data_IF_596218143723
#
_entry.id   IF_596218143723
#
_cell.length_a   1.000
_cell.length_b   1.000
_cell.length_c   1.000
_cell.angle_alpha   90.00
_cell.angle_beta   90.00
_cell.angle_gamma   90.00
#
_symmetry.space_group_name_H-M   'P 1'
#
loop_
_entity.id
_entity.type
_entity.pdbx_description
1 polymer ?
#
# COMPACT_ATOMS: atom_id res chain seq x y z
N UNK A 1 -21.06 62.44 -72.40
CA UNK A 1 -21.95 62.90 -71.22
C UNK A 1 -22.45 61.35 -70.84
N UNK A 2 -21.98 61.27 -69.42
CA UNK A 2 -22.24 59.87 -69.09
C UNK A 2 -21.92 59.86 -67.59
N UNK A 3 -23.05 59.53 -66.98
CA UNK A 3 -23.37 59.37 -65.31
C UNK A 3 -22.91 58.52 -64.73
N UNK A 4 -22.09 58.54 -63.30
CA UNK A 4 -21.24 57.58 -63.01
C UNK A 4 -22.22 56.48 -61.81
N UNK A 5 -22.28 55.52 -62.11
CA UNK A 5 -23.01 54.68 -61.54
C UNK A 5 -22.41 54.51 -60.21
N UNK A 6 -22.79 54.83 -59.10
CA UNK A 6 -22.88 54.68 -57.49
C UNK A 6 -23.13 53.05 -56.91
N UNK A 7 -22.05 52.90 -56.96
CA UNK A 7 -22.17 51.07 -57.01
C UNK A 7 -22.17 50.72 -54.84
N UNK A 8 -23.45 51.15 -54.49
CA UNK A 8 -24.13 51.12 -53.23
C UNK A 8 -23.55 49.74 -52.68
N UNK A 9 -22.01 49.07 -52.49
CA UNK A 9 -21.82 48.22 -51.39
C UNK A 9 -22.33 47.81 -50.19
N UNK A 10 -23.96 47.25 -50.53
CA UNK A 10 -24.41 47.01 -49.14
C UNK A 10 -23.51 46.35 -48.27
N UNK A 11 -22.43 46.40 -47.58
CA UNK A 11 -21.76 45.53 -46.11
C UNK A 11 -22.95 45.23 -45.49
N UNK A 12 -23.54 44.27 -45.63
CA UNK A 12 -24.16 42.73 -44.98
C UNK A 12 -23.37 42.79 -42.95
N UNK A 13 -23.88 43.26 -42.13
CA UNK A 13 -22.65 42.92 -41.00
C UNK A 13 -23.32 41.96 -40.51
N UNK A 14 -22.25 40.58 -40.77
CA UNK A 14 -22.07 39.95 -40.18
C UNK A 14 -21.80 39.94 -38.45
N UNK A 15 -22.03 40.85 -37.45
CA UNK A 15 -21.56 41.29 -36.71
C UNK A 15 -22.23 40.64 -34.93
N UNK A 16 -23.21 39.41 -35.63
CA UNK A 16 -24.20 39.40 -34.50
C UNK A 16 -24.15 37.39 -34.37
N UNK A 17 -23.32 36.46 -34.98
CA UNK A 17 -23.32 35.82 -35.04
C UNK A 17 -21.88 34.79 -34.18
N UNK A 18 -21.36 36.03 -33.54
CA UNK A 18 -19.93 35.87 -32.45
C UNK A 18 -20.37 36.07 -31.11
N UNK A 19 -21.42 36.24 -30.70
CA UNK A 19 -21.89 35.82 -29.40
C UNK A 19 -21.81 34.37 -29.08
N UNK A 20 -22.74 33.60 -29.81
CA UNK A 20 -23.19 32.43 -29.01
C UNK A 20 -22.15 31.18 -29.93
N UNK A 21 -20.97 31.50 -29.98
CA UNK A 21 -20.21 31.05 -30.17
C UNK A 21 -19.02 30.80 -29.06
N UNK A 22 -18.74 31.96 -28.76
CA UNK A 22 -17.64 32.28 -27.34
C UNK A 22 -18.24 32.10 -25.86
N UNK A 23 -19.66 31.36 -25.39
CA UNK A 23 -20.22 30.88 -24.55
C UNK A 23 -19.85 29.59 -24.25
N UNK A 24 -20.04 29.03 -25.40
CA UNK A 24 -20.14 27.35 -25.48
C UNK A 24 -18.23 26.71 -25.19
N UNK A 25 -17.51 27.57 -25.34
CA UNK A 25 -16.18 27.45 -25.13
C UNK A 25 -15.04 27.78 -23.65
N UNK A 26 -15.91 28.75 -23.17
CA UNK A 26 -16.24 29.22 -21.62
C UNK A 26 -16.82 27.36 -20.89
N UNK A 27 -17.76 27.48 -21.21
CA UNK A 27 -18.37 26.38 -20.57
C UNK A 27 -17.81 25.21 -20.61
N UNK A 28 -17.04 24.85 -21.64
CA UNK A 28 -16.11 23.77 -21.35
C UNK A 28 -14.85 23.65 -21.00
N UNK A 29 -14.44 24.96 -21.40
CA UNK A 29 -13.32 25.19 -20.64
C UNK A 29 -13.20 25.07 -18.71
N UNK A 30 -14.52 25.74 -18.30
CA UNK A 30 -14.74 25.60 -17.20
C UNK A 30 -15.11 24.16 -16.68
N UNK A 31 -15.59 23.32 -17.97
CA UNK A 31 -16.09 21.41 -17.01
C UNK A 31 -14.47 20.82 -17.26
N UNK A 32 -13.91 21.06 -18.27
CA UNK A 32 -12.54 20.23 -18.49
C UNK A 32 -11.70 20.66 -16.70
N UNK A 33 -11.46 22.16 -16.19
CA UNK A 33 -10.53 22.63 -15.16
C UNK A 33 -11.65 21.93 -13.67
N UNK A 34 -13.15 22.21 -13.84
CA UNK A 34 -13.78 21.14 -12.83
C UNK A 34 -13.29 19.87 -12.45
N UNK A 35 -12.93 19.29 -13.87
CA UNK A 35 -13.01 17.75 -14.02
C UNK A 35 -11.47 17.22 -13.07
N UNK A 36 -10.52 18.38 -14.00
CA UNK A 36 -9.41 18.22 -13.67
C UNK A 36 -9.08 18.35 -12.42
N UNK A 37 -9.36 19.19 -11.47
CA UNK A 37 -9.71 19.55 -10.31
C UNK A 37 -10.32 17.94 -8.81
N UNK A 38 -11.47 17.87 -9.65
CA UNK A 38 -12.16 16.85 -8.77
C UNK A 38 -10.82 15.71 -9.09
N UNK A 39 -10.73 15.00 -9.98
CA UNK A 39 -9.56 13.81 -10.26
C UNK A 39 -8.36 13.81 -9.50
N UNK A 40 -8.35 15.29 -9.40
CA UNK A 40 -6.79 15.42 -8.04
C UNK A 40 -7.00 15.16 -6.94
N UNK A 41 -8.12 15.97 -6.71
CA UNK A 41 -8.70 15.68 -5.12
C UNK A 41 -9.18 14.41 -4.59
N UNK A 42 -9.63 13.34 -5.62
CA UNK A 42 -10.38 12.02 -5.66
C UNK A 42 -8.85 11.18 -5.13
N UNK A 43 -7.78 11.09 -6.37
CA UNK A 43 -6.62 10.67 -5.91
C UNK A 43 -5.88 10.83 -4.59
N UNK A 44 -5.78 12.34 -4.23
CA UNK A 44 -5.04 11.91 -3.17
C UNK A 44 -6.11 11.23 -1.88
N UNK A 45 -7.64 11.94 -2.07
CA UNK A 45 -8.57 10.40 -0.75
C UNK A 45 -8.17 9.20 -0.83
N UNK A 46 -8.22 8.52 -2.38
CA UNK A 46 -7.82 7.55 -2.44
C UNK A 46 -6.45 7.01 -1.91
N UNK A 47 -5.70 7.27 -2.40
CA UNK A 47 -4.16 7.85 -1.82
C UNK A 47 -3.87 7.61 -0.17
N UNK A 48 -4.63 8.26 0.40
CA UNK A 48 -4.38 8.63 1.67
C UNK A 48 -5.44 7.38 2.37
N UNK A 49 -6.30 7.10 2.39
CA UNK A 49 -7.08 5.84 2.54
C UNK A 49 -6.29 4.92 2.18
N UNK A 50 -5.66 4.20 1.04
CA UNK A 50 -4.46 3.26 1.24
C UNK A 50 -3.51 3.61 2.00
N UNK A 51 -2.73 4.48 1.91
CA UNK A 51 -1.65 4.24 3.19
C UNK A 51 -2.21 4.53 4.72
N UNK A 52 -3.33 4.43 5.00
CA UNK A 52 -3.51 4.63 6.40
C UNK A 52 -4.19 2.74 6.99
N UNK A 53 -4.77 2.64 5.44
CA UNK A 53 -5.03 0.88 5.55
C UNK A 53 -3.62 0.15 5.55
N UNK A 54 -3.18 0.34 4.95
CA UNK A 54 -1.42 -0.14 4.60
C UNK A 54 -0.80 -0.09 6.19
N UNK A 55 -0.22 1.34 6.99
CA UNK A 55 -0.20 1.23 8.19
C UNK A 55 -0.61 0.80 9.02
N UNK A 56 -1.91 0.61 8.91
CA UNK A 56 -2.72 -0.30 9.93
C UNK A 56 -2.45 -1.51 10.13
N UNK A 57 -2.13 -2.15 8.38
CA UNK A 57 -1.88 -3.77 8.35
C UNK A 57 -0.51 -4.18 9.13
N UNK A 58 0.56 -3.02 8.77
CA UNK A 58 1.65 -2.92 8.84
C UNK A 58 1.99 -3.07 10.19
N UNK A 59 1.18 -2.20 11.12
CA UNK A 59 1.02 -2.51 12.68
C UNK A 59 0.46 -3.77 13.20
N UNK A 60 -0.82 -4.22 12.58
CA UNK A 60 -1.46 -5.80 13.13
C UNK A 60 -0.19 -6.31 12.97
N UNK A 61 0.24 -6.65 11.32
CA UNK A 61 1.77 -7.56 11.69
C UNK A 61 2.58 -7.75 12.35
N UNK A 62 3.14 -6.60 13.02
CA UNK A 62 4.30 -6.53 14.38
C UNK A 62 4.00 -6.94 15.55
N UNK A 63 2.27 -6.45 15.63
CA UNK A 63 2.27 -6.79 16.77
C UNK A 63 1.59 -8.52 16.48
N UNK A 64 1.11 -9.09 15.64
CA UNK A 64 1.19 -10.77 15.71
C UNK A 64 2.77 -11.47 15.57
N UNK A 65 3.65 -10.66 14.91
CA UNK A 65 5.00 -11.45 15.33
C UNK A 65 5.35 -11.06 16.25
N UNK A 66 5.35 -9.97 16.62
CA UNK A 66 5.56 -9.96 18.58
C UNK A 66 4.94 -10.49 19.46
N UNK A 67 3.96 -11.13 19.38
CA UNK A 67 2.42 -12.01 19.89
C UNK A 67 3.26 -13.26 19.99
N UNK A 68 3.39 -14.00 18.45
CA UNK A 68 4.23 -15.08 18.05
C UNK A 68 5.66 -15.32 18.93
N UNK A 69 6.33 -13.89 18.98
CA UNK A 69 7.53 -14.52 19.87
C UNK A 69 6.92 -14.81 21.00
N UNK A 70 6.63 -13.94 21.90
CA UNK A 70 6.01 -13.82 23.77
C UNK A 70 5.55 -15.59 23.39
N UNK A 71 4.50 -16.52 22.56
CA UNK A 71 4.32 -17.70 22.71
C UNK A 71 5.28 -18.75 22.84
N UNK A 72 6.54 -18.03 22.79
CA UNK A 72 7.97 -19.05 22.64
C UNK A 72 7.97 -20.27 21.62
N UNK A 73 6.75 -19.88 20.25
CA UNK A 73 6.88 -20.83 19.58
C UNK A 73 8.23 -20.41 18.46
N UNK A 74 8.55 -19.72 18.80
CA UNK A 74 9.95 -18.99 17.92
C UNK A 74 11.21 -18.55 18.46
N UNK A 75 12.22 -18.40 17.61
CA UNK A 75 13.59 -17.61 17.91
C UNK A 75 13.12 -16.59 17.93
N UNK A 76 13.44 -15.82 18.94
CA UNK A 76 13.25 -14.59 19.43
C UNK A 76 13.91 -13.39 18.48
N UNK A 77 14.80 -14.21 17.92
CA UNK A 77 16.37 -13.35 17.39
C UNK A 77 15.65 -12.70 15.93
N UNK A 78 14.81 -14.10 14.83
CA UNK A 78 14.48 -13.35 13.82
C UNK A 78 12.70 -13.08 13.99
N UNK A 79 12.23 -13.01 15.09
CA UNK A 79 10.62 -11.99 15.07
C UNK A 79 11.07 -11.03 15.65
N UNK A 80 12.21 -10.57 16.46
CA UNK A 80 12.63 -8.84 16.24
C UNK A 80 13.33 -8.72 15.18
N UNK A 81 14.02 -9.31 14.26
CA UNK A 81 14.65 -9.13 12.66
C UNK A 81 13.35 -8.07 11.93
N UNK A 82 12.25 -9.24 11.68
CA UNK A 82 10.93 -8.68 11.40
C UNK A 82 10.69 -7.94 11.55
N UNK A 83 10.21 -7.93 13.11
CA UNK A 83 9.62 -6.05 13.78
C UNK A 83 10.22 -5.17 13.83
N UNK A 84 11.69 -5.10 13.66
CA UNK A 84 12.29 -3.82 13.48
C UNK A 84 12.02 -3.45 12.16
N UNK A 85 12.30 -4.41 11.18
CA UNK A 85 12.46 -4.13 9.64
C UNK A 85 11.05 -3.07 9.54
N UNK A 86 9.78 -4.00 9.73
CA UNK A 86 8.40 -3.86 9.65
C UNK A 86 8.12 -2.46 10.38
N UNK A 87 8.82 -2.27 11.94
CA UNK A 87 8.96 -1.02 12.07
C UNK A 87 9.06 0.50 11.49
N UNK A 88 10.72 -0.12 10.45
CA UNK A 88 11.13 1.13 10.17
C UNK A 88 10.51 1.15 8.62
N UNK A 89 10.21 0.36 8.25
CA UNK A 89 9.09 1.02 6.89
C UNK A 89 7.64 1.06 7.73
N UNK A 90 7.22 1.17 8.28
CA UNK A 90 6.07 2.30 9.23
C UNK A 90 6.07 3.39 8.98
N UNK A 91 7.35 3.96 10.30
CA UNK A 91 7.80 4.87 10.34
C UNK A 91 8.24 5.70 9.07
N UNK A 92 8.12 5.27 7.81
CA UNK A 92 8.42 5.69 6.46
C UNK A 92 7.43 5.82 5.86
N UNK A 93 6.58 5.18 6.20
CA UNK A 93 4.80 5.28 5.82
C UNK A 93 4.10 6.22 6.17
N UNK A 94 4.34 6.40 7.91
CA UNK A 94 3.99 7.50 8.78
C UNK A 94 4.43 8.92 8.63
N UNK A 95 5.68 8.92 8.06
CA UNK A 95 6.24 10.11 7.83
C UNK A 95 5.71 10.40 6.60
N UNK A 96 5.85 9.72 5.20
CA UNK A 96 4.97 10.19 4.02
C UNK A 96 3.39 10.87 4.02
N UNK A 97 2.79 10.23 5.27
CA UNK A 97 1.30 11.16 5.56
C UNK A 97 2.05 12.28 6.46
N UNK A 98 2.45 12.41 6.62
CA UNK A 98 3.26 14.42 7.27
C UNK A 98 3.34 14.88 6.16
N UNK A 99 4.97 14.42 5.77
CA UNK A 99 5.67 15.67 5.03
C UNK A 99 4.86 15.82 3.35
N UNK A 100 4.40 14.79 2.68
CA UNK A 100 3.43 15.33 1.38
C UNK A 100 4.54 15.69 0.41
N UNK A 101 5.75 14.94 0.31
CA UNK A 101 6.43 15.50 -0.36
C UNK A 101 7.53 14.34 -1.01
N UNK A 102 8.31 14.43 -2.20
CA UNK A 102 8.73 13.39 -3.04
C UNK A 102 9.40 11.96 -2.06
N UNK A 103 9.32 11.15 -2.78
CA UNK A 103 9.30 9.54 -1.66
C UNK A 103 10.81 9.49 -1.62
N UNK A 104 12.06 10.33 -1.97
CA UNK A 104 13.66 9.73 -1.96
C UNK A 104 13.37 9.11 -0.65
N UNK A 105 13.10 9.19 0.18
CA UNK A 105 13.79 9.34 1.84
C UNK A 105 13.01 8.05 1.81
N UNK A 106 12.23 8.00 2.03
CA UNK A 106 11.17 6.68 1.16
C UNK A 106 12.26 5.55 1.43
N UNK A 107 12.34 5.00 -0.04
CA UNK A 107 13.55 4.07 -0.34
C UNK A 107 14.71 3.99 0.41
N UNK A 108 15.38 4.97 1.39
CA UNK A 108 16.77 4.86 1.92
C UNK A 108 15.97 4.84 3.41
N UNK A 109 14.74 4.61 4.11
CA UNK A 109 13.85 3.65 5.06
C UNK A 109 13.82 2.03 4.77
N UNK A 110 12.82 2.12 3.76
CA UNK A 110 12.57 0.90 3.17
C UNK A 110 13.42 -0.24 2.62
N UNK A 111 13.93 0.48 2.39
CA UNK A 111 15.21 -0.98 1.82
C UNK A 111 16.20 -1.28 2.88
N UNK A 112 16.78 -0.46 3.82
CA UNK A 112 16.97 -1.78 4.85
C UNK A 112 16.02 -2.08 5.67
N UNK A 113 14.39 -1.51 6.08
CA UNK A 113 13.42 -2.52 6.49
C UNK A 113 13.48 -3.77 5.83
N UNK A 114 13.10 -3.61 4.70
CA UNK A 114 12.67 -5.26 3.82
C UNK A 114 14.21 -6.16 3.96
N UNK A 115 15.00 -5.46 4.24
CA UNK A 115 16.50 -5.83 4.22
C UNK A 115 16.68 -7.20 5.22
N UNK A 116 16.02 -6.23 6.59
CA UNK A 116 16.43 -6.60 7.69
C UNK A 116 15.13 -8.13 8.12
N UNK A 117 13.60 -7.61 7.24
CA UNK A 117 12.32 -8.18 7.45
C UNK A 117 12.57 -9.59 6.40
N UNK A 118 13.67 -9.45 5.75
CA UNK A 118 14.07 -10.69 5.05
C UNK A 118 14.78 -11.73 5.67
N UNK A 119 15.97 -11.28 6.14
CA UNK A 119 16.63 -11.96 6.76
C UNK A 119 16.40 -12.18 8.25
N UNK A 120 15.57 -11.38 9.03
CA UNK A 120 14.46 -12.29 10.00
C UNK A 120 13.66 -13.24 9.64
N UNK A 121 12.34 -13.34 8.37
CA UNK A 121 12.01 -14.07 8.04
C UNK A 121 12.84 -15.56 7.32
N UNK A 122 14.29 -15.34 6.87
CA UNK A 122 14.92 -16.85 6.72
C UNK A 122 15.29 -16.92 8.57
N UNK A 123 16.11 -16.35 9.26
CA UNK A 123 16.14 -17.12 10.56
C UNK A 123 15.04 -17.31 11.16
N UNK A 124 13.51 -16.80 10.95
CA UNK A 124 12.48 -17.18 12.28
C UNK A 124 12.42 -19.10 10.85
N UNK A 125 12.42 -18.71 10.05
CA UNK A 125 12.25 -20.09 8.83
C UNK A 125 13.09 -21.65 9.56
N UNK A 126 14.32 -20.96 9.94
CA UNK A 126 15.76 -21.70 10.16
C UNK A 126 15.35 -22.47 11.57
N UNK A 127 14.55 -21.57 12.51
CA UNK A 127 14.33 -21.43 13.78
C UNK A 127 13.41 -22.09 14.17
N UNK A 128 12.55 -22.53 13.00
CA UNK A 128 11.11 -23.45 12.95
C UNK A 128 11.77 -24.63 12.81
N UNK A 129 12.29 -24.80 11.84
CA UNK A 129 12.96 -26.36 11.23
C UNK A 129 14.02 -26.86 12.20
N UNK A 130 14.79 -26.20 12.51
CA UNK A 130 15.57 -26.52 13.82
C UNK A 130 14.79 -27.08 15.25
N UNK A 131 13.90 -26.26 15.60
CA UNK A 131 12.94 -26.88 16.26
C UNK A 131 11.74 -27.99 16.27
N UNK A 132 11.57 -28.24 15.50
CA UNK A 132 10.39 -29.47 15.06
C UNK A 132 9.15 -29.60 15.94
N UNK A 133 8.76 -27.99 16.26
CA UNK A 133 7.80 -27.77 17.31
C UNK A 133 6.51 -27.66 15.85
N UNK A 134 6.88 -27.46 14.28
CA UNK A 134 5.64 -27.41 13.26
C UNK A 134 5.97 -27.99 12.26
N UNK A 135 5.31 -28.41 12.03
CA UNK A 135 5.50 -29.25 10.29
C UNK A 135 6.72 -28.80 9.30
N UNK A 136 7.30 -29.30 8.83
CA UNK A 136 8.57 -28.88 7.70
C UNK A 136 8.01 -27.87 6.91
N UNK A 137 6.47 -28.17 6.41
CA UNK A 137 5.95 -27.61 5.32
C UNK A 137 5.67 -25.49 5.86
N UNK A 138 5.56 -26.04 7.23
CA UNK A 138 5.19 -24.43 7.83
C UNK A 138 6.33 -23.65 7.93
N UNK A 139 7.39 -24.36 8.38
CA UNK A 139 8.73 -23.18 8.30
C UNK A 139 9.11 -22.82 6.40
N UNK A 140 8.43 -23.85 5.55
CA UNK A 140 8.96 -23.50 4.54
C UNK A 140 7.93 -22.29 3.81
N UNK A 141 6.69 -22.37 4.15
CA UNK A 141 6.04 -21.35 4.22
C UNK A 141 6.21 -19.81 4.74
N UNK A 142 6.78 -19.74 6.13
CA UNK A 142 6.99 -18.58 7.04
C UNK A 142 8.64 -18.25 6.12
N UNK A 143 9.34 -19.03 5.65
CA UNK A 143 10.32 -18.40 4.89
C UNK A 143 10.12 -18.11 3.93
N UNK A 144 9.50 -19.01 2.51
CA UNK A 144 9.24 -18.50 1.45
C UNK A 144 8.00 -17.48 1.08
N UNK A 145 6.47 -17.50 1.65
CA UNK A 145 5.75 -17.27 2.10
C UNK A 145 6.27 -15.41 2.78
N UNK A 146 7.07 -15.18 3.64
CA UNK A 146 7.96 -13.68 4.13
C UNK A 146 8.71 -13.08 3.25
N UNK A 147 9.60 -13.91 2.32
CA UNK A 147 10.11 -13.23 1.10
C UNK A 147 9.29 -12.92 0.03
N UNK A 148 7.76 -13.98 -0.17
CA UNK A 148 7.27 -13.59 -1.52
C UNK A 148 6.55 -12.73 -1.24
N UNK A 149 5.99 -12.33 0.34
CA UNK A 149 5.61 -10.87 0.78
C UNK A 149 6.23 -9.89 0.26
N UNK A 150 7.34 -9.92 1.17
CA UNK A 150 8.64 -8.85 0.84
C UNK A 150 8.40 -8.24 -0.57
N UNK A 151 8.14 -9.28 -1.97
CA UNK A 151 8.38 -8.82 -3.40
C UNK A 151 7.34 -8.23 -3.81
N UNK A 152 6.12 -9.19 -3.37
CA UNK A 152 4.48 -8.66 -3.55
C UNK A 152 4.16 -7.74 -2.60
N UNK A 153 4.81 -6.58 -1.94
CA UNK A 153 4.18 -5.61 -0.91
C UNK A 153 3.10 -5.10 -1.82
N UNK A 154 3.22 -4.95 -3.02
CA UNK A 154 2.26 -3.64 -3.76
C UNK A 154 0.87 -4.41 -4.18
N UNK A 155 0.86 -5.86 -3.99
CA UNK A 155 -0.32 -6.75 -4.28
C UNK A 155 -1.03 -7.30 -3.34
N UNK A 156 -0.99 -6.39 -2.08
CA UNK A 156 -1.70 -6.83 -0.60
C UNK A 156 -1.22 -8.08 -0.21
N UNK A 157 -0.14 -8.96 -0.71
CA UNK A 157 0.81 -10.01 -0.26
C UNK A 157 0.68 -9.83 1.22
N UNK A 158 0.44 -8.64 2.37
CA UNK A 158 0.57 -8.58 3.39
C UNK A 158 -1.04 -9.72 3.88
N UNK A 159 -1.94 -9.83 3.41
CA UNK A 159 -3.26 -10.18 3.78
C UNK A 159 -2.40 -12.10 4.24
N UNK A 160 -2.18 -12.47 2.69
CA UNK A 160 -1.22 -13.72 2.92
C UNK A 160 -0.26 -13.94 4.22
N UNK A 161 0.43 -13.49 4.53
CA UNK A 161 1.12 -13.39 5.67
C UNK A 161 0.82 -13.06 6.79
N UNK A 162 -0.49 -11.78 6.51
CA UNK A 162 -1.03 -11.95 8.35
C UNK A 162 -2.02 -13.12 8.56
N UNK A 163 -2.25 -13.65 7.89
CA UNK A 163 -3.53 -14.93 7.49
C UNK A 163 -2.54 -16.03 8.06
N UNK A 164 -1.15 -16.34 7.24
CA UNK A 164 -0.43 -17.04 7.90
C UNK A 164 -0.62 -17.49 9.30
N UNK A 165 0.46 -15.97 10.02
CA UNK A 165 0.33 -16.01 11.25
C UNK A 165 -1.09 -16.25 12.03
N UNK A 166 -1.73 -15.60 11.61
CA UNK A 166 -3.14 -16.16 12.36
C UNK A 166 -2.95 -17.68 12.39
N UNK A 167 -3.12 -18.41 10.92
CA UNK A 167 -2.96 -19.62 10.94
C UNK A 167 -2.41 -20.77 12.53
N UNK A 168 -0.84 -20.23 12.16
CA UNK A 168 0.23 -20.39 12.91
C UNK A 168 -0.11 -20.47 14.78
N UNK A 169 -0.91 -19.79 14.65
CA UNK A 169 -1.20 -19.02 15.91
C UNK A 169 -2.69 -19.99 16.14
N UNK A 170 -3.46 -20.51 15.79
CA UNK A 170 -4.52 -21.47 16.13
C UNK A 170 -4.08 -22.40 16.19
N UNK A 171 -3.11 -23.16 15.65
CA UNK A 171 -2.39 -24.33 15.00
C UNK A 171 -1.99 -24.94 16.34
N UNK A 172 -1.39 -23.64 17.07
CA UNK A 172 -0.36 -23.92 18.23
C UNK A 172 -1.51 -24.02 19.60
N UNK A 173 -2.69 -23.51 19.43
CA UNK A 173 -3.38 -23.66 20.82
C UNK A 173 -4.15 -25.38 20.50
N UNK A 174 -4.15 -25.34 19.51
CA UNK A 174 -4.85 -27.00 19.21
C UNK A 174 -4.25 -28.27 20.13
N UNK A 175 -2.86 -27.93 19.78
CA UNK A 175 -1.70 -28.58 20.01
C UNK A 175 -1.66 -29.06 21.48
N UNK A 176 -1.24 -27.68 21.85
CA UNK A 176 -1.49 -27.59 23.25
C UNK A 176 -2.58 -28.48 23.94
N UNK A 177 -3.85 -27.86 23.57
CA UNK A 177 -5.01 -28.97 24.03
C UNK A 177 -5.22 -29.99 24.58
N UNK A 178 -4.71 -30.55 23.25
CA UNK A 178 -4.81 -32.27 23.01
C UNK A 178 -3.81 -32.63 23.93
N UNK A 179 -2.85 -32.28 23.82
CA UNK A 179 -1.72 -32.69 24.91
C UNK A 179 -2.16 -32.40 26.41
N UNK A 180 -2.74 -31.89 26.72
CA UNK A 180 -3.64 -31.83 28.30
C UNK A 180 -4.38 -32.85 28.32
N UNK A 181 -5.36 -33.10 27.04
CA UNK A 181 -5.98 -34.17 27.56
C UNK A 181 -5.25 -35.68 27.71
N UNK A 182 -4.30 -35.79 27.36
CA UNK A 182 -3.32 -36.96 27.25
C UNK A 182 -2.75 -37.69 28.77
N UNK A 183 -2.77 -35.93 29.28
CA UNK A 183 -1.86 -36.00 30.64
C UNK A 183 -2.76 -36.43 31.99
N UNK A 184 -4.27 -35.73 31.62
CA UNK A 184 -5.63 -36.50 32.18
C UNK A 184 -6.27 -37.68 32.66
#
# INVERSE_FOLDING_TARGET
MSLPQDHLHFRRDDSNEGWCGRSIDYVELRLRLVHAALRGQLELRIQRRLLAANLIFLVATIVAVVAASRASLSNRTGAGLIATGYSLIAVGVAIGLIVREELDWFFVLAGPGLLLSAVGSIVFAVGIWRRSSLPRWAAVLAGVGGLVAIILTEFGSGVLIGSFWLFVASYTRRNSASQSRRLA
#
